data_IF_230636931259
#
_entry.id   IF_230636931259
#
_cell.length_a   1.000
_cell.length_b   1.000
_cell.length_c   1.000
_cell.angle_alpha   90.00
_cell.angle_beta   90.00
_cell.angle_gamma   90.00
#
_symmetry.space_group_name_H-M   'P 1'
#
loop_
_entity.id
_entity.type
_entity.pdbx_description
1 polymer ?
#
# COMPACT_ATOMS: atom_id res chain seq x y z
N UNK A 1 32.47 60.05 52.87
CA UNK A 1 33.87 59.56 52.74
C UNK A 1 33.37 58.12 53.17
N UNK A 2 34.26 57.59 52.47
CA UNK A 2 34.95 56.05 52.12
C UNK A 2 35.13 55.25 53.60
N UNK A 3 34.46 53.93 53.98
CA UNK A 3 35.07 52.94 54.15
C UNK A 3 34.45 51.78 54.25
N UNK A 4 34.70 50.73 53.80
CA UNK A 4 33.91 49.53 53.57
C UNK A 4 35.02 48.54 54.36
N UNK A 5 33.96 47.65 55.29
CA UNK A 5 34.59 45.99 55.46
C UNK A 5 35.19 45.76 56.81
N UNK A 6 35.15 45.29 57.30
CA UNK A 6 35.80 43.69 58.28
C UNK A 6 34.18 42.74 58.03
N UNK A 7 34.87 41.59 57.33
CA UNK A 7 33.92 40.21 57.01
C UNK A 7 34.44 39.16 58.10
N UNK A 8 34.03 39.31 59.02
CA UNK A 8 34.25 37.77 60.43
C UNK A 8 34.34 36.59 59.69
N UNK A 9 35.16 36.61 59.02
CA UNK A 9 35.15 34.98 58.44
C UNK A 9 35.69 33.77 59.28
N UNK A 10 34.72 33.12 59.58
CA UNK A 10 34.82 31.69 60.82
C UNK A 10 35.41 30.95 60.09
N UNK A 11 36.46 30.13 60.43
CA UNK A 11 37.37 29.20 60.15
C UNK A 11 37.13 27.92 60.31
N UNK A 12 36.00 27.85 60.62
CA UNK A 12 35.35 25.70 61.15
C UNK A 12 35.03 25.08 59.97
N UNK A 13 35.20 24.52 59.64
CA UNK A 13 34.65 23.51 58.81
C UNK A 13 32.90 23.30 59.31
N UNK A 14 31.85 23.61 59.50
CA UNK A 14 30.42 22.75 59.89
C UNK A 14 30.32 21.31 59.81
N UNK A 15 30.40 20.40 61.00
CA UNK A 15 30.09 19.49 61.29
C UNK A 15 29.26 18.58 60.39
N UNK A 16 29.63 17.63 59.34
CA UNK A 16 29.21 16.70 58.88
C UNK A 16 27.91 15.83 59.70
N UNK A 17 26.65 16.28 58.68
CA UNK A 17 25.43 15.63 59.27
C UNK A 17 25.81 13.78 59.54
N UNK A 18 26.00 13.45 60.58
CA UNK A 18 25.81 12.05 60.66
C UNK A 18 25.28 11.28 59.62
N UNK A 19 25.91 10.08 58.76
CA UNK A 19 24.60 9.33 57.98
C UNK A 19 23.52 9.15 58.52
N UNK A 20 22.51 10.21 57.89
CA UNK A 20 21.24 9.08 58.40
C UNK A 20 20.61 7.71 57.70
N UNK A 21 19.60 7.31 58.31
CA UNK A 21 19.14 5.96 57.85
C UNK A 21 18.97 6.20 56.02
N UNK A 22 19.25 5.03 55.47
CA UNK A 22 18.61 5.10 54.23
C UNK A 22 17.66 5.38 53.77
N UNK A 23 17.33 5.91 52.48
CA UNK A 23 16.02 6.04 51.82
C UNK A 23 14.84 5.42 51.52
N UNK A 24 14.05 5.20 52.07
CA UNK A 24 13.08 4.04 51.87
C UNK A 24 12.74 3.44 50.82
N UNK A 25 13.05 4.10 49.47
CA UNK A 25 13.35 3.07 48.49
C UNK A 25 14.27 2.03 47.60
N UNK A 26 15.55 1.89 49.30
CA UNK A 26 16.39 1.09 48.72
C UNK A 26 15.71 -0.18 49.94
N UNK A 27 14.64 0.11 50.34
CA UNK A 27 14.40 -0.86 51.70
C UNK A 27 13.90 -2.39 50.64
N UNK A 28 13.61 -2.87 49.77
CA UNK A 28 13.18 -3.82 48.77
C UNK A 28 13.71 -4.28 48.11
N UNK A 29 15.20 -3.87 47.23
CA UNK A 29 15.69 -4.69 46.59
C UNK A 29 16.51 -5.82 46.97
N UNK A 30 15.85 -6.88 46.36
CA UNK A 30 16.34 -8.74 46.88
C UNK A 30 18.28 -8.52 46.63
N UNK A 31 18.63 -7.95 47.76
CA UNK A 31 20.42 -8.21 47.71
C UNK A 31 20.79 -9.40 46.59
N UNK A 32 20.87 -9.75 45.67
CA UNK A 32 21.66 -10.14 45.22
C UNK A 32 23.07 -10.28 45.64
N UNK A 33 23.96 -11.70 46.06
CA UNK A 33 24.93 -11.59 47.03
C UNK A 33 25.45 -11.74 45.90
N UNK A 34 26.48 -10.31 45.32
CA UNK A 34 27.62 -10.31 44.37
C UNK A 34 28.90 -10.74 44.85
N UNK A 35 29.22 -11.88 44.62
CA UNK A 35 30.26 -12.76 45.20
C UNK A 35 31.27 -12.19 44.37
N UNK A 36 32.08 -10.99 44.86
CA UNK A 36 32.98 -10.49 44.26
C UNK A 36 34.43 -11.09 44.11
N UNK A 37 34.72 -11.62 43.04
CA UNK A 37 36.02 -12.47 42.61
C UNK A 37 37.30 -11.97 43.49
N UNK A 38 38.13 -12.72 44.09
CA UNK A 38 39.37 -12.54 45.43
C UNK A 38 40.09 -11.54 44.40
N UNK A 39 40.29 -11.83 43.18
CA UNK A 39 41.34 -11.17 42.05
C UNK A 39 40.64 -9.69 42.04
N UNK A 40 39.20 -9.56 42.04
CA UNK A 40 38.67 -8.36 42.09
C UNK A 40 38.54 -7.52 43.29
N UNK A 41 38.42 -8.06 44.26
CA UNK A 41 38.37 -7.42 45.27
C UNK A 41 39.97 -6.96 45.91
N UNK A 42 41.14 -7.75 45.46
CA UNK A 42 42.79 -7.12 45.59
C UNK A 42 42.75 -5.96 44.61
N UNK A 43 41.92 -5.88 43.52
CA UNK A 43 41.89 -4.69 42.44
C UNK A 43 41.35 -3.53 43.13
N UNK A 44 40.46 -3.96 43.90
CA UNK A 44 39.54 -2.44 44.40
C UNK A 44 40.54 -2.04 45.70
N UNK A 45 41.13 -2.96 46.74
CA UNK A 45 42.13 -2.97 47.21
C UNK A 45 43.34 -1.92 47.03
N UNK A 46 43.75 -2.03 45.84
CA UNK A 46 44.87 -1.22 45.55
C UNK A 46 44.44 0.23 44.98
N UNK A 47 43.20 0.30 44.30
CA UNK A 47 42.58 1.39 43.85
C UNK A 47 42.08 2.21 45.16
N UNK A 48 41.82 1.66 45.83
CA UNK A 48 41.67 2.83 47.52
C UNK A 48 42.91 3.37 48.01
N UNK A 49 43.63 2.36 47.72
CA UNK A 49 45.24 2.34 48.37
C UNK A 49 46.02 3.42 47.75
N UNK A 50 45.55 3.67 46.54
CA UNK A 50 46.08 5.02 45.11
C UNK A 50 45.38 6.29 45.47
N UNK A 51 44.30 5.93 46.68
CA UNK A 51 43.27 7.06 46.53
C UNK A 51 42.49 7.65 45.50
N UNK A 52 42.14 6.21 44.74
CA UNK A 52 40.85 6.49 43.50
C UNK A 52 39.36 6.83 44.34
N UNK A 53 39.46 5.95 45.52
CA UNK A 53 38.11 5.75 46.22
C UNK A 53 38.57 6.08 47.70
N UNK A 54 37.51 6.97 48.06
CA UNK A 54 37.74 7.10 49.90
C UNK A 54 37.39 6.15 50.68
N UNK A 55 37.09 5.06 50.48
CA UNK A 55 36.96 3.91 50.93
C UNK A 55 36.72 2.51 49.89
N UNK A 56 37.21 1.39 50.75
CA UNK A 56 36.98 0.07 50.25
C UNK A 56 34.77 0.06 49.86
N UNK A 57 34.47 0.48 50.89
CA UNK A 57 32.91 0.04 50.47
C UNK A 57 32.41 1.47 49.89
N UNK A 58 33.04 2.02 49.16
CA UNK A 58 32.70 3.07 47.45
C UNK A 58 33.29 2.29 46.79
N UNK A 59 34.46 1.77 46.50
CA UNK A 59 34.71 1.27 45.36
C UNK A 59 34.22 0.09 45.08
N UNK A 60 33.45 -0.75 46.30
CA UNK A 60 32.56 -2.20 45.96
C UNK A 60 31.46 -1.37 45.64
N UNK A 61 30.85 -0.06 45.94
CA UNK A 61 29.31 0.07 45.67
C UNK A 61 29.20 0.65 43.88
N UNK A 62 30.63 1.68 43.91
CA UNK A 62 30.63 1.85 42.15
C UNK A 62 30.93 0.01 41.28
N UNK A 63 31.75 -0.91 41.59
CA UNK A 63 31.81 -1.89 41.19
C UNK A 63 30.40 -2.36 40.58
N UNK A 64 29.55 -3.01 41.88
CA UNK A 64 28.10 -3.01 41.84
C UNK A 64 27.31 -2.67 41.04
N UNK A 65 27.09 -1.34 40.91
CA UNK A 65 26.23 -0.34 40.05
C UNK A 65 26.85 -0.60 39.06
N UNK A 66 28.21 -0.73 38.45
CA UNK A 66 28.61 -0.65 37.19
C UNK A 66 28.44 -2.27 36.47
N UNK A 67 28.26 -3.30 37.23
CA UNK A 67 28.28 -4.48 36.98
C UNK A 67 26.57 -4.45 37.07
N UNK A 68 25.59 -4.00 37.32
CA UNK A 68 24.26 -4.26 36.90
C UNK A 68 24.28 -3.48 35.82
N UNK A 69 24.56 -2.77 35.50
CA UNK A 69 24.37 -1.81 34.37
C UNK A 69 25.14 -2.07 33.04
N UNK A 70 25.93 -2.73 33.11
CA UNK A 70 26.64 -3.88 32.27
C UNK A 70 25.62 -4.77 32.08
N UNK A 71 25.13 -5.57 33.12
CA UNK A 71 23.29 -6.53 33.05
C UNK A 71 22.73 -6.25 32.11
N UNK A 72 22.15 -4.94 32.38
CA UNK A 72 21.34 -4.12 31.80
C UNK A 72 21.56 -4.32 30.39
N UNK A 73 22.74 -3.58 29.69
CA UNK A 73 23.19 -3.59 28.60
C UNK A 73 23.63 -4.66 27.94
N UNK A 74 24.17 -6.00 28.51
CA UNK A 74 24.17 -7.10 27.81
C UNK A 74 22.90 -7.82 27.22
N UNK A 75 21.77 -7.57 28.08
CA UNK A 75 20.36 -8.23 28.11
C UNK A 75 19.99 -7.30 26.89
N UNK A 76 20.10 -6.01 26.57
CA UNK A 76 19.76 -5.41 25.79
C UNK A 76 19.97 -5.41 24.62
N UNK A 77 21.54 -5.57 24.55
CA UNK A 77 22.05 -5.71 23.28
C UNK A 77 21.43 -7.71 22.40
N UNK A 78 21.30 -8.15 23.40
CA UNK A 78 21.24 -10.06 22.82
C UNK A 78 19.60 -9.45 22.37
N UNK A 79 18.38 -8.25 23.14
CA UNK A 79 17.80 -8.00 22.24
C UNK A 79 17.72 -7.71 21.55
N UNK A 80 18.40 -6.60 20.74
CA UNK A 80 18.57 -5.86 19.70
C UNK A 80 19.05 -7.17 18.66
N UNK A 81 20.09 -7.56 19.18
CA UNK A 81 20.43 -8.96 17.91
C UNK A 81 19.41 -9.65 17.29
N UNK A 82 18.86 -10.58 18.57
CA UNK A 82 17.75 -11.19 18.48
C UNK A 82 16.21 -10.54 17.29
N UNK A 83 16.64 -9.24 17.41
CA UNK A 83 15.47 -8.47 16.56
C UNK A 83 15.85 -8.40 15.27
N UNK A 84 17.15 -7.58 15.33
CA UNK A 84 18.02 -7.44 14.01
C UNK A 84 17.71 -8.95 13.13
N UNK A 85 18.18 -10.27 13.94
CA UNK A 85 18.15 -11.43 12.82
C UNK A 85 17.10 -11.90 12.44
N UNK A 86 15.81 -11.70 13.32
CA UNK A 86 14.52 -11.46 12.50
C UNK A 86 14.45 -10.50 11.13
N UNK A 87 14.97 -9.33 11.90
CA UNK A 87 14.22 -8.53 10.42
C UNK A 87 15.41 -8.52 9.29
N UNK A 88 16.21 -9.22 9.27
CA UNK A 88 17.00 -9.81 8.27
C UNK A 88 16.55 -11.10 7.64
N UNK A 89 16.11 -11.60 8.22
CA UNK A 89 15.08 -12.64 7.76
C UNK A 89 14.01 -12.39 6.80
N UNK A 90 12.94 -11.28 7.73
CA UNK A 90 12.23 -10.28 6.68
C UNK A 90 12.49 -9.76 5.66
N UNK A 91 13.66 -9.44 5.76
CA UNK A 91 14.07 -8.42 4.22
C UNK A 91 14.55 -9.54 3.46
N UNK A 92 15.16 -10.08 4.01
CA UNK A 92 15.54 -11.31 2.60
C UNK A 92 14.21 -11.78 1.86
N UNK A 93 13.16 -12.38 2.57
CA UNK A 93 11.82 -12.59 2.27
C UNK A 93 11.36 -11.91 1.52
N UNK A 94 11.08 -11.03 1.15
CA UNK A 94 10.64 -9.45 0.98
C UNK A 94 11.37 -9.43 -0.56
N UNK A 95 12.53 -9.33 -0.55
CA UNK A 95 13.62 -9.21 -1.52
C UNK A 95 13.21 -10.38 -2.46
N UNK A 96 12.90 -11.67 -1.94
CA UNK A 96 12.54 -12.74 -2.93
C UNK A 96 11.09 -12.25 -3.40
N UNK A 97 10.16 -11.99 -2.60
CA UNK A 97 8.91 -11.71 -2.82
C UNK A 97 8.93 -10.17 -4.22
N UNK A 98 9.89 -9.40 -3.45
CA UNK A 98 9.84 -8.50 -4.78
C UNK A 98 10.49 -8.96 -6.44
N UNK A 99 11.38 -10.06 -6.36
CA UNK A 99 12.32 -10.64 -7.22
C UNK A 99 11.00 -11.54 -8.12
N UNK A 100 9.91 -12.04 -7.82
CA UNK A 100 9.27 -12.92 -8.13
C UNK A 100 8.03 -12.16 -9.11
N UNK A 101 7.27 -10.77 -7.93
CA UNK A 101 6.47 -9.81 -8.98
C UNK A 101 7.22 -9.34 -10.26
N UNK A 102 8.65 -9.45 -9.99
CA UNK A 102 9.78 -8.33 -11.00
C UNK A 102 9.32 -9.58 -12.19
N UNK A 103 9.78 -10.96 -11.98
CA UNK A 103 9.37 -11.89 -12.95
C UNK A 103 8.02 -11.83 -13.65
N UNK A 104 6.76 -11.77 -13.05
CA UNK A 104 5.27 -11.73 -13.10
C UNK A 104 4.91 -10.62 -13.75
N UNK A 105 5.62 -9.41 -13.80
CA UNK A 105 5.57 -8.60 -14.21
C UNK A 105 6.17 -8.45 -15.69
N UNK A 106 7.52 -9.25 -16.05
CA UNK A 106 7.84 -9.29 -17.44
C UNK A 106 6.96 -10.30 -18.33
N UNK A 107 6.34 -11.30 -17.26
CA UNK A 107 5.74 -12.04 -18.04
C UNK A 107 4.52 -11.24 -18.80
N UNK A 108 3.76 -11.08 -17.47
CA UNK A 108 2.56 -10.34 -18.16
C UNK A 108 2.59 -9.00 -19.69
N UNK A 109 4.22 -8.49 -19.36
CA UNK A 109 4.66 -7.16 -20.41
C UNK A 109 4.42 -8.05 -21.73
N UNK A 110 5.01 -9.57 -21.50
CA UNK A 110 4.97 -10.45 -22.74
C UNK A 110 3.97 -10.43 -23.37
N UNK A 111 2.85 -10.71 -22.36
CA UNK A 111 1.69 -11.44 -22.46
C UNK A 111 0.89 -10.16 -23.55
N UNK A 112 0.74 -8.75 -22.89
CA UNK A 112 0.43 -7.36 -23.21
C UNK A 112 1.23 -7.13 -24.83
N UNK A 113 2.10 -7.75 -25.26
CA UNK A 113 2.79 -7.64 -26.75
C UNK A 113 2.29 -8.28 -27.58
N UNK A 114 1.88 -9.99 -27.28
CA UNK A 114 1.25 -10.75 -27.60
C UNK A 114 -0.40 -10.67 -28.28
N UNK A 115 -1.12 -9.74 -27.19
CA UNK A 115 -2.32 -9.44 -27.41
C UNK A 115 -2.39 -8.04 -28.22
N UNK A 116 -1.35 -7.37 -28.35
CA UNK A 116 -1.46 -6.15 -29.38
C UNK A 116 -1.12 -6.71 -31.10
N UNK A 117 -0.31 -8.15 -31.01
CA UNK A 117 -0.29 -8.64 -32.09
C UNK A 117 -1.18 -9.49 -33.07
N UNK A 118 -1.70 -9.86 -31.83
CA UNK A 118 -3.24 -10.88 -31.98
C UNK A 118 -4.30 -9.60 -33.02
N UNK A 119 -4.20 -8.39 -31.75
CA UNK A 119 -4.99 -7.34 -32.02
C UNK A 119 -4.62 -6.87 -33.41
N UNK A 120 -4.19 -6.61 -33.79
CA UNK A 120 -3.78 -6.37 -35.14
C UNK A 120 -4.05 -7.11 -36.51
N UNK A 121 -3.35 -8.60 -36.28
CA UNK A 121 -3.38 -9.67 -36.93
C UNK A 121 -5.23 -9.73 -37.09
N UNK A 122 -5.93 -9.41 -36.35
CA UNK A 122 -7.68 -9.79 -36.46
C UNK A 122 -8.11 -8.27 -37.06
N UNK A 123 -7.71 -7.05 -37.27
CA UNK A 123 -7.31 -5.97 -37.73
C UNK A 123 -7.34 -6.28 -39.15
N UNK A 124 -6.12 -6.92 -39.52
CA UNK A 124 -5.98 -7.29 -41.27
C UNK A 124 -6.95 -8.36 -41.66
N UNK A 125 -7.07 -9.24 -40.77
CA UNK A 125 -8.48 -10.48 -41.40
C UNK A 125 -9.39 -9.73 -41.44
N UNK A 126 -10.05 -8.63 -40.66
CA UNK A 126 -11.25 -8.13 -40.76
C UNK A 126 -11.02 -7.43 -42.04
N UNK A 127 -10.30 -6.67 -42.53
CA UNK A 127 -9.99 -5.64 -43.67
C UNK A 127 -10.07 -6.87 -44.93
N UNK A 128 -9.40 -7.96 -44.70
CA UNK A 128 -9.65 -9.43 -45.46
C UNK A 128 -10.64 -9.62 -45.50
N UNK A 129 -11.29 -9.72 -44.47
CA UNK A 129 -12.80 -10.48 -44.67
C UNK A 129 -13.84 -9.27 -45.82
N UNK A 130 -13.61 -7.85 -45.17
CA UNK A 130 -14.55 -7.14 -45.74
C UNK A 130 -13.71 -6.88 -47.32
N UNK A 131 -12.59 -7.05 -48.07
CA UNK A 131 -12.50 -6.88 -49.27
C UNK A 131 -13.01 -7.87 -49.51
N UNK A 132 -13.06 -9.78 -49.34
CA UNK A 132 -13.17 -10.76 -49.83
C UNK A 132 -14.66 -10.46 -49.96
N UNK A 133 -15.82 -10.29 -49.02
CA UNK A 133 -16.94 -9.75 -49.22
C UNK A 133 -17.55 -8.65 -50.41
N UNK A 134 -16.67 -7.70 -50.17
CA UNK A 134 -16.83 -6.71 -51.21
C UNK A 134 -16.64 -6.99 -52.52
N UNK A 135 -16.00 -8.27 -52.75
CA UNK A 135 -15.62 -8.91 -54.18
C UNK A 135 -16.68 -10.03 -54.34
N UNK A 136 -17.11 -10.41 -53.22
CA UNK A 136 -18.10 -11.15 -53.26
C UNK A 136 -19.37 -10.90 -53.36
N UNK A 137 -20.07 -9.54 -53.12
CA UNK A 137 -20.87 -8.77 -53.62
C UNK A 137 -21.16 -8.47 -54.99
N UNK A 138 -19.73 -7.81 -55.18
CA UNK A 138 -19.17 -7.43 -56.70
C UNK A 138 -19.17 -8.97 -57.90
N UNK A 139 -19.27 -10.19 -57.43
CA UNK A 139 -19.36 -11.14 -58.26
C UNK A 139 -20.85 -11.50 -58.03
N UNK A 140 -21.62 -11.50 -57.05
CA UNK A 140 -23.29 -11.17 -57.12
C UNK A 140 -23.81 -10.47 -58.14
N UNK A 141 -23.31 -8.75 -57.93
CA UNK A 141 -23.88 -8.03 -58.32
C UNK A 141 -23.70 -8.79 -60.31
N UNK A 142 -22.81 -9.30 -61.03
CA UNK A 142 -22.87 -9.80 -62.45
C UNK A 142 -23.94 -10.20 -63.03
N UNK A 143 -24.54 -11.03 -61.63
CA UNK A 143 -25.84 -11.94 -62.29
C UNK A 143 -27.08 -11.35 -61.94
N UNK A 144 -27.41 -10.32 -60.86
CA UNK A 144 -28.35 -9.56 -60.79
C UNK A 144 -28.64 -8.38 -61.45
N UNK A 145 -28.23 -7.35 -62.79
CA UNK A 145 -28.33 -6.70 -63.14
C UNK A 145 -29.77 -6.71 -64.25
N UNK A 146 -30.74 -6.79 -62.73
CA UNK A 146 -32.48 -6.01 -63.49
C UNK A 146 -32.40 -5.51 -62.08
N UNK A 147 -32.54 -4.52 -61.60
CA UNK A 147 -33.81 -3.64 -60.63
C UNK A 147 -32.94 -3.21 -59.16
N UNK A 148 -33.35 -1.90 -59.53
CA UNK A 148 -32.94 -0.70 -58.33
C UNK A 148 -32.21 -0.94 -57.18
N UNK A 149 -31.23 -0.28 -57.03
CA UNK A 149 -30.52 0.33 -55.89
C UNK A 149 -30.00 -0.39 -54.66
N UNK A 150 -28.52 -0.08 -54.21
CA UNK A 150 -28.02 -0.93 -53.16
C UNK A 150 -28.78 0.29 -51.88
N UNK A 151 -29.75 -0.68 -51.34
CA UNK A 151 -29.96 -0.22 -49.92
C UNK A 151 -28.78 -0.26 -48.88
N UNK A 152 -27.70 0.44 -49.16
CA UNK A 152 -27.09 0.59 -47.68
C UNK A 152 -27.63 1.51 -47.01
N UNK A 153 -28.72 1.47 -46.37
CA UNK A 153 -29.10 2.42 -45.30
C UNK A 153 -29.38 1.21 -43.93
N UNK A 154 -28.78 0.75 -43.56
CA UNK A 154 -29.17 0.27 -42.19
C UNK A 154 -30.32 0.92 -41.27
N UNK A 155 -31.22 0.26 -41.19
CA UNK A 155 -32.42 0.77 -40.31
C UNK A 155 -32.36 1.06 -39.13
N UNK A 156 -31.84 2.91 -39.40
CA UNK A 156 -31.85 3.73 -38.64
C UNK A 156 -32.07 4.11 -37.31
N UNK A 157 -33.54 3.34 -36.92
CA UNK A 157 -34.00 3.64 -35.83
C UNK A 157 -33.98 2.86 -34.17
N UNK A 158 -33.55 1.73 -34.44
CA UNK A 158 -33.41 0.59 -33.61
C UNK A 158 -31.59 0.06 -33.51
N UNK A 159 -31.04 0.14 -33.82
CA UNK A 159 -29.45 0.39 -33.44
C UNK A 159 -29.15 1.23 -32.91
N UNK A 160 -29.75 2.18 -32.13
CA UNK A 160 -29.27 3.53 -31.58
C UNK A 160 -29.19 2.68 -29.89
N UNK A 161 -30.34 2.43 -29.27
CA UNK A 161 -30.61 2.25 -28.35
C UNK A 161 -29.60 1.44 -27.86
N UNK A 162 -29.69 -0.14 -28.21
CA UNK A 162 -29.21 -0.93 -27.78
C UNK A 162 -27.56 -1.34 -27.43
N UNK A 163 -27.06 -0.14 -28.75
CA UNK A 163 -25.67 0.37 -29.12
C UNK A 163 -25.29 1.14 -27.69
N UNK A 164 -26.36 1.67 -27.30
CA UNK A 164 -25.97 3.08 -26.44
C UNK A 164 -25.54 1.85 -24.99
N UNK A 165 -26.74 0.86 -24.68
CA UNK A 165 -26.43 0.35 -23.77
C UNK A 165 -25.74 -0.81 -23.48
N UNK A 166 -25.06 -0.86 -24.51
CA UNK A 166 -23.79 -2.16 -24.49
C UNK A 166 -22.67 -1.38 -24.42
N UNK A 167 -22.47 0.07 -24.50
CA UNK A 167 -21.54 1.57 -24.33
C UNK A 167 -21.62 1.46 -22.77
N UNK A 168 -22.52 1.16 -22.40
CA UNK A 168 -22.55 1.60 -21.06
C UNK A 168 -22.04 0.79 -19.91
N UNK A 169 -22.43 -0.45 -20.20
CA UNK A 169 -22.21 -1.64 -19.77
C UNK A 169 -20.74 -1.72 -19.77
N UNK A 170 -20.04 -1.63 -21.18
CA UNK A 170 -18.72 -1.63 -21.16
C UNK A 170 -17.64 -0.85 -20.20
N UNK A 171 -18.11 0.09 -20.25
CA UNK A 171 -17.84 1.27 -19.18
C UNK A 171 -17.86 1.09 -17.80
N UNK A 172 -18.95 0.95 -17.54
CA UNK A 172 -19.19 0.41 -15.94
C UNK A 172 -18.31 -0.93 -15.82
N UNK A 173 -17.63 -1.92 -16.96
CA UNK A 173 -16.77 -2.81 -16.37
C UNK A 173 -15.51 -2.49 -16.57
N UNK A 174 -14.81 -1.27 -17.45
CA UNK A 174 -14.10 -0.56 -17.35
C UNK A 174 -13.30 -0.04 -16.16
N UNK A 175 -14.46 0.96 -15.23
CA UNK A 175 -14.70 1.58 -13.98
C UNK A 175 -14.29 0.27 -13.09
N UNK A 176 -14.05 -1.17 -13.27
CA UNK A 176 -13.96 -1.97 -11.79
C UNK A 176 -12.38 -2.17 -12.34
N UNK A 177 -11.77 -2.22 -13.60
CA UNK A 177 -10.73 -2.12 -13.74
C UNK A 177 -9.46 -0.98 -13.74
N UNK A 178 -10.06 0.01 -13.32
CA UNK A 178 -9.09 1.33 -13.71
C UNK A 178 -9.10 2.24 -12.12
N UNK A 179 -7.77 2.42 -12.00
CA UNK A 179 -7.56 3.08 -10.61
C UNK A 179 -6.71 3.97 -10.62
N UNK A 180 -7.15 4.76 -12.04
CA UNK A 180 -6.33 6.49 -12.01
C UNK A 180 -8.18 7.46 -11.97
N UNK A 181 -7.27 7.82 -10.46
CA UNK A 181 -8.27 9.42 -10.71
C UNK A 181 -8.86 10.31 -11.89
N UNK A 182 -8.02 10.66 -12.74
CA UNK A 182 -8.49 11.34 -14.38
C UNK A 182 -8.86 10.34 -14.85
N UNK A 183 -9.34 9.24 -15.00
CA UNK A 183 -9.58 8.59 -16.30
C UNK A 183 -11.16 8.03 -15.79
N UNK A 184 -10.92 7.38 -14.10
CA UNK A 184 -12.54 7.73 -13.45
C UNK A 184 -13.35 9.07 -14.07
N UNK A 185 -12.91 9.92 -14.10
CA UNK A 185 -13.44 10.96 -13.95
C UNK A 185 -13.93 11.93 -15.59
N UNK A 186 -13.68 10.84 -16.47
CA UNK A 186 -13.70 10.81 -18.08
C UNK A 186 -14.91 9.91 -18.28
N UNK A 187 -14.36 8.96 -17.65
CA UNK A 187 -15.31 7.24 -17.40
C UNK A 187 -16.80 8.34 -16.70
N UNK A 188 -16.64 8.32 -15.83
CA UNK A 188 -18.02 9.02 -15.19
C UNK A 188 -18.91 10.19 -16.35
N UNK A 189 -18.13 10.73 -16.97
CA UNK A 189 -18.61 12.12 -17.95
C UNK A 189 -19.63 11.28 -19.34
N UNK A 190 -18.43 10.50 -19.67
CA UNK A 190 -19.14 9.28 -20.54
C UNK A 190 -20.01 8.72 -20.52
N UNK A 191 -20.20 8.11 -19.24
CA UNK A 191 -21.58 7.71 -19.00
C UNK A 191 -22.58 8.22 -18.55
N UNK A 192 -22.41 9.74 -18.35
CA UNK A 192 -23.82 10.40 -17.67
C UNK A 192 -24.45 10.64 -19.11
N UNK A 193 -23.33 10.85 -20.43
CA UNK A 193 -23.90 11.87 -21.66
C UNK A 193 -24.18 10.50 -22.63
N UNK A 194 -23.56 9.19 -22.05
CA UNK A 194 -24.34 8.20 -22.87
C UNK A 194 -26.25 8.06 -22.18
N UNK A 195 -26.20 7.83 -21.06
CA UNK A 195 -27.11 7.99 -20.32
C UNK A 195 -28.03 8.66 -20.32
N UNK A 196 -27.78 9.78 -20.30
CA UNK A 196 -28.77 11.02 -21.22
C UNK A 196 -29.34 10.53 -22.52
N UNK A 197 -28.68 10.38 -23.42
CA UNK A 197 -29.02 9.79 -25.11
C UNK A 197 -30.09 8.54 -25.00
N UNK A 198 -29.75 7.68 -23.99
CA UNK A 198 -30.57 6.58 -24.06
C UNK A 198 -31.56 6.68 -23.32
N UNK A 199 -31.82 7.91 -22.43
CA UNK A 199 -33.18 8.33 -21.53
C UNK A 199 -34.01 9.57 -22.69
N UNK A 200 -33.44 9.89 -23.78
CA UNK A 200 -33.93 10.72 -24.47
C UNK A 200 -34.18 9.42 -25.62
N UNK A 201 -33.85 8.60 -25.74
CA UNK A 201 -34.33 7.57 -27.03
C UNK A 201 -35.31 6.89 -26.23
N UNK A 202 -35.72 6.25 -24.92
CA UNK A 202 -36.57 5.85 -24.76
C UNK A 202 -37.61 6.60 -24.05
N UNK A 203 -37.79 8.08 -24.29
CA UNK A 203 -39.11 9.21 -24.03
C UNK A 203 -39.61 9.41 -25.15
N UNK A 204 -38.67 9.27 -26.45
CA UNK A 204 -39.27 8.91 -27.76
C UNK A 204 -40.45 7.67 -28.12
N UNK A 205 -39.88 7.12 -27.43
CA UNK A 205 -40.45 5.75 -27.68
C UNK A 205 -41.55 5.45 -27.04
N UNK A 206 -41.64 6.37 -25.56
CA UNK A 206 -42.84 5.72 -24.82
C UNK A 206 -42.74 4.75 -23.58
N UNK A 207 -40.94 4.34 -23.79
CA UNK A 207 -40.77 2.85 -22.85
C UNK A 207 -40.58 4.03 -21.29
N UNK A 208 -41.34 3.42 -20.60
CA UNK A 208 -41.08 3.38 -18.79
C UNK A 208 -39.60 3.63 -18.71
N UNK A 209 -38.52 4.70 -18.33
CA UNK A 209 -37.11 4.95 -18.31
C UNK A 209 -37.18 3.70 -17.06
N UNK A 210 -37.76 3.85 -15.64
CA UNK A 210 -37.71 2.75 -14.75
C UNK A 210 -37.39 1.38 -14.79
N UNK A 211 -38.88 1.29 -15.53
CA UNK A 211 -38.83 -0.17 -15.77
C UNK A 211 -37.87 -0.77 -17.00
N UNK A 212 -37.47 -0.10 -17.95
CA UNK A 212 -36.35 -0.57 -18.89
C UNK A 212 -35.18 -0.63 -18.11
N UNK A 213 -34.60 0.34 -17.36
CA UNK A 213 -33.54 -0.24 -16.52
C UNK A 213 -33.11 -1.15 -15.23
N UNK A 214 -34.52 -1.38 -14.78
CA UNK A 214 -34.55 -2.43 -13.95
C UNK A 214 -34.72 -4.15 -14.85
N UNK A 215 -35.33 -4.05 -15.87
CA UNK A 215 -35.18 -4.99 -16.31
C UNK A 215 -33.47 -5.57 -17.02
N UNK A 216 -32.75 -4.46 -17.66
CA UNK A 216 -31.60 -4.40 -18.01
C UNK A 216 -30.30 -5.05 -17.13
N UNK A 217 -30.42 -4.53 -15.43
CA UNK A 217 -30.20 -4.58 -14.77
C UNK A 217 -29.96 -6.01 -13.70
N UNK A 218 -31.38 -6.57 -13.77
CA UNK A 218 -31.85 -7.27 -13.51
C UNK A 218 -31.99 -9.30 -13.84
N UNK A 219 -32.29 -9.13 -15.43
CA UNK A 219 -32.60 -9.84 -16.20
C UNK A 219 -31.81 -9.68 -17.16
N UNK A 220 -30.65 -8.65 -17.82
CA UNK A 220 -29.63 -8.70 -18.71
C UNK A 220 -30.04 -8.33 -19.85
N UNK A 221 -29.27 -7.70 -20.71
CA UNK A 221 -29.36 -6.87 -22.23
C UNK A 221 -30.15 -7.62 -23.34
N UNK A 222 -30.32 -9.10 -22.55
CA UNK A 222 -31.30 -9.76 -23.87
C UNK A 222 -32.55 -10.02 -23.50
N UNK A 223 -32.52 -9.86 -22.69
CA UNK A 223 -33.99 -10.11 -21.88
C UNK A 223 -34.78 -8.60 -22.06
N UNK A 224 -33.81 -7.55 -22.29
CA UNK A 224 -34.48 -6.39 -22.05
C UNK A 224 -34.61 -6.09 -24.21
N UNK A 225 -33.97 -6.66 -25.03
CA UNK A 225 -34.17 -6.65 -26.25
C UNK A 225 -35.00 -7.28 -26.31
N UNK A 226 -35.53 -8.72 -26.02
CA UNK A 226 -36.60 -9.26 -25.63
C UNK A 226 -38.00 -9.06 -25.74
N UNK A 227 -37.85 -8.08 -24.49
CA UNK A 227 -39.46 -7.28 -24.31
C UNK A 227 -39.44 -5.56 -24.67
N UNK A 228 -38.37 -5.20 -25.13
CA UNK A 228 -38.38 -3.83 -25.56
C UNK A 228 -38.22 -3.46 -27.00
N UNK A 229 -37.36 -4.53 -27.75
CA UNK A 229 -37.03 -5.03 -28.94
C UNK A 229 -38.09 -4.95 -30.00
N UNK A 230 -38.77 -4.12 -30.67
CA UNK A 230 -39.61 -3.74 -31.87
C UNK A 230 -38.56 -4.10 -33.06
#
# INVERSE_FOLDING_TARGET
>A
MMVAKAYDFDPLPKPRKRPGRPPKWKQGTKSKTFRIPTDLAQKLKRLVQEGKFESEVEAIYHYVMFADRLDELFERIKRLETQLEVKEKENEALRARIKVLESEKEELEGWKQKAKELEKKLEELQVELIKVKGGFDSLKSEDELKGGEPKDVRTLENADLWGLVERLLELKSKVERTWSQKELDEIEREQRRIAEEVNAVLERRGIDKVSFWKVVNQKGLDEAKRLFGE
#
